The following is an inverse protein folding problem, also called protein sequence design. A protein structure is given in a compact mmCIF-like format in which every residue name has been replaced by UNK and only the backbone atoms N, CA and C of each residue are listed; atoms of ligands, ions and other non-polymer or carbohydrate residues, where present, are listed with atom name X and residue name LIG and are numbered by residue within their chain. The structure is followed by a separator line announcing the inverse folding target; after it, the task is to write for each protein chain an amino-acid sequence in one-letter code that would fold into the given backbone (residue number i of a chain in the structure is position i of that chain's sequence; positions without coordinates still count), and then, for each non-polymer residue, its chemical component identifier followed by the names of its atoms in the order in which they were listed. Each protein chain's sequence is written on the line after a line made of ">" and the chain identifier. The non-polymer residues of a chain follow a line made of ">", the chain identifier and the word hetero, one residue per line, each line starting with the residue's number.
data_IF_784907563356
#
_entry.id   IF_784907563356
#
_cell.length_a   1.000
_cell.length_b   1.000
_cell.length_c   1.000
_cell.angle_alpha   90.00
_cell.angle_beta   90.00
_cell.angle_gamma   90.00
#
_symmetry.space_group_name_H-M   'P 1'
#
loop_
_entity.id
_entity.type
_entity.pdbx_description
1 polymer ?
#
# COMPACT_ATOMS: atom_id res chain seq x y z
N UNK A 1 -5.22 18.58 -15.81
CA UNK A 1 -6.30 18.73 -14.22
C UNK A 1 -5.33 18.66 -13.05
N UNK A 2 -5.98 19.51 -12.21
CA UNK A 2 -4.84 19.14 -10.57
C UNK A 2 -5.68 18.04 -9.70
N UNK A 3 -5.23 17.03 -9.38
CA UNK A 3 -5.79 16.59 -8.62
C UNK A 3 -5.38 15.98 -7.56
N UNK A 4 -5.98 15.88 -6.36
CA UNK A 4 -5.02 15.91 -5.10
C UNK A 4 -4.81 14.22 -4.91
N UNK A 5 -3.76 13.81 -3.71
CA UNK A 5 -4.09 12.45 -3.26
C UNK A 5 -5.46 11.75 -2.43
N UNK A 6 -5.48 10.90 -2.72
CA UNK A 6 -7.13 10.90 -2.11
C UNK A 6 -7.16 9.13 -1.70
N UNK A 7 -8.32 9.00 -0.65
CA UNK A 7 -8.67 7.66 0.00
C UNK A 7 -9.93 7.49 -0.58
N UNK A 8 -10.84 6.43 -0.96
CA UNK A 8 -11.95 6.06 -1.09
C UNK A 8 -12.07 4.67 -0.30
N UNK A 9 -12.57 5.17 1.01
CA UNK A 9 -13.23 4.23 1.95
C UNK A 9 -14.50 3.52 1.47
N UNK A 10 -14.43 1.94 2.29
CA UNK A 10 -15.63 1.06 2.19
C UNK A 10 -16.79 1.81 3.04
N UNK A 11 -17.58 2.05 2.04
CA UNK A 11 -18.73 2.21 2.74
C UNK A 11 -19.11 3.77 2.33
N UNK A 12 -17.77 4.64 1.99
CA UNK A 12 -18.48 6.08 0.78
C UNK A 12 -19.34 6.09 0.03
N UNK A 13 -20.24 5.01 -0.44
CA UNK A 13 -21.02 5.21 -1.32
C UNK A 13 -20.07 4.32 -2.55
N UNK A 14 -18.60 3.23 -1.78
CA UNK A 14 -18.10 2.44 -2.82
C UNK A 14 -17.62 1.02 -1.63
N UNK A 15 -18.11 0.04 -2.50
CA UNK A 15 -18.87 -1.15 -1.91
C UNK A 15 -17.79 -1.98 -1.88
N UNK A 16 -16.27 -1.83 -2.34
CA UNK A 16 -15.40 -3.07 -2.57
C UNK A 16 -14.41 -3.14 -1.12
N UNK A 17 -14.23 -3.89 -0.85
CA UNK A 17 -13.49 -4.53 0.29
C UNK A 17 -11.74 -3.87 0.09
N UNK A 18 -11.55 -3.04 1.02
CA UNK A 18 -9.86 -2.64 1.31
C UNK A 18 -10.41 -0.74 0.79
N UNK A 19 -11.01 -0.68 0.06
CA UNK A 19 -11.02 0.49 -0.59
C UNK A 19 -10.37 0.80 -1.57
N UNK A 20 -10.06 2.15 -2.18
CA UNK A 20 -9.29 2.88 -3.23
C UNK A 20 -8.73 3.89 -2.36
N UNK A 21 -7.04 3.59 -2.82
CA UNK A 21 -6.27 5.27 -3.13
C UNK A 21 -5.84 5.78 -4.43
N UNK A 22 -5.95 7.27 -4.59
CA UNK A 22 -5.54 7.63 -5.72
C UNK A 22 -4.43 8.71 -5.49
N UNK A 23 -3.35 9.05 -6.59
CA UNK A 23 -2.58 9.86 -6.54
C UNK A 23 -2.31 10.69 -8.10
N UNK A 24 -2.73 12.32 -7.75
CA UNK A 24 -2.56 13.46 -8.63
C UNK A 24 -1.08 13.62 -9.19
N UNK A 25 -0.77 13.77 -10.02
CA UNK A 25 0.73 14.31 -10.61
C UNK A 25 0.78 14.84 -11.94
N UNK A 26 1.67 15.40 -12.48
CA UNK A 26 1.91 16.08 -13.69
C UNK A 26 1.31 15.36 -15.01
N UNK A 27 1.11 13.87 -14.63
CA UNK A 27 1.47 12.52 -15.50
C UNK A 27 -0.25 12.32 -15.35
N UNK A 28 -1.19 12.72 -14.80
CA UNK A 28 -2.41 12.10 -14.60
C UNK A 28 -2.65 11.35 -13.21
N UNK A 29 -3.60 11.25 -13.13
CA UNK A 29 -4.01 10.43 -11.70
C UNK A 29 -3.71 9.05 -12.01
N UNK A 30 -3.07 8.30 -11.07
CA UNK A 30 -3.48 6.57 -10.46
C UNK A 30 -3.58 6.49 -9.53
N UNK A 31 -4.06 5.56 -9.82
CA UNK A 31 -5.47 4.74 -9.23
C UNK A 31 -5.29 3.33 -8.91
N UNK A 32 -5.02 2.62 -7.42
CA UNK A 32 -5.33 1.63 -6.71
C UNK A 32 -5.85 1.03 -6.20
N UNK A 33 -6.50 -0.36 -6.31
CA UNK A 33 -7.51 -1.03 -5.25
C UNK A 33 -6.52 -1.29 -4.00
N UNK A 34 -7.05 -1.19 -2.74
CA UNK A 34 -6.22 -1.57 -1.65
C UNK A 34 -6.58 -2.97 -0.75
N UNK A 35 -5.84 -3.34 -0.29
CA UNK A 35 -5.96 -5.06 0.36
C UNK A 35 -6.85 -6.01 -0.68
N UNK A 36 -6.56 -5.77 -1.62
CA UNK A 36 -7.14 -6.69 -2.89
C UNK A 36 -5.83 -7.88 -3.65
N UNK A 37 -6.29 -8.77 -3.89
CA UNK A 37 -5.27 -9.60 -5.00
C UNK A 37 -4.79 -10.64 -4.42
N UNK A 38 -4.43 -11.57 -5.10
CA UNK A 38 -3.74 -13.29 -5.09
C UNK A 38 -2.47 -13.12 -3.95
N UNK A 39 -2.63 -13.91 -3.06
CA UNK A 39 -1.43 -14.55 -2.67
C UNK A 39 -0.35 -14.74 -3.38
N UNK A 40 0.61 -14.31 -3.41
CA UNK A 40 1.37 -15.22 -4.61
C UNK A 40 3.19 -15.11 -4.27
N UNK A 41 4.03 -15.84 -4.47
CA UNK A 41 5.66 -15.86 -4.71
C UNK A 41 6.16 -14.61 -5.29
N UNK A 42 6.49 -13.56 -4.54
CA UNK A 42 7.66 -12.96 -5.48
C UNK A 42 8.21 -13.04 -6.74
N UNK A 43 8.61 -14.33 -6.67
CA UNK A 43 10.08 -14.88 -7.30
C UNK A 43 9.18 -15.38 -8.32
N UNK A 44 7.76 -15.93 -8.76
CA UNK A 44 7.06 -17.12 -9.68
C UNK A 44 5.69 -16.23 -9.85
N UNK A 45 5.66 -14.88 -9.50
CA UNK A 45 4.05 -14.11 -9.84
C UNK A 45 3.72 -13.88 -11.49
N UNK A 46 2.85 -14.43 -12.24
CA UNK A 46 2.47 -13.52 -12.79
C UNK A 46 2.55 -11.74 -12.91
N UNK A 47 3.05 -11.15 -13.68
CA UNK A 47 3.41 -9.42 -14.07
C UNK A 47 2.35 -8.93 -14.97
N UNK A 48 0.87 -9.86 -16.00
CA UNK A 48 0.37 -9.14 -16.46
C UNK A 48 -0.91 -8.99 -15.60
N UNK A 49 -1.50 -7.77 -16.03
CA UNK A 49 -2.48 -7.01 -15.67
C UNK A 49 -4.15 -7.77 -15.41
N UNK A 50 -4.36 -8.04 -14.35
CA UNK A 50 -5.89 -8.41 -14.39
C UNK A 50 -6.79 -7.54 -14.97
N UNK A 51 -7.66 -8.19 -16.19
CA UNK A 51 -8.13 -7.32 -17.09
C UNK A 51 -9.55 -7.40 -16.48
N UNK A 52 -10.17 -7.49 -15.78
CA UNK A 52 -11.12 -7.66 -14.57
C UNK A 52 -10.51 -6.40 -13.73
N UNK A 53 -9.49 -6.21 -13.20
CA UNK A 53 -9.16 -5.11 -12.43
C UNK A 53 -9.01 -3.82 -12.64
N UNK A 54 -8.60 -3.83 -13.80
CA UNK A 54 -8.70 -2.66 -15.31
C UNK A 54 -9.71 -1.69 -15.14
N UNK A 55 -10.48 -2.92 -15.89
CA UNK A 55 -12.13 -2.76 -16.24
C UNK A 55 -13.00 -2.05 -14.47
N UNK A 56 -12.95 -2.58 -13.42
CA UNK A 56 -13.24 -1.85 -12.13
C UNK A 56 -12.52 -0.48 -11.99
N UNK A 57 -11.32 -0.70 -12.07
CA UNK A 57 -10.48 0.74 -12.45
C UNK A 57 -11.11 1.86 -13.09
N UNK A 58 -11.57 1.29 -14.66
CA UNK A 58 -11.91 2.21 -15.22
C UNK A 58 -13.49 2.43 -14.73
N UNK A 59 -14.47 1.74 -14.83
CA UNK A 59 -15.72 2.38 -13.88
C UNK A 59 -15.42 3.33 -12.84
N UNK A 60 -14.59 2.80 -12.22
CA UNK A 60 -14.31 3.78 -10.70
C UNK A 60 -14.01 5.48 -11.37
N UNK A 61 -12.81 5.29 -12.18
CA UNK A 61 -12.69 6.98 -12.66
C UNK A 61 -13.96 7.33 -14.11
N UNK A 62 -14.59 6.57 -14.10
CA UNK A 62 -15.51 7.44 -15.14
C UNK A 62 -16.69 7.84 -14.10
N UNK A 63 -17.11 7.46 -12.98
CA UNK A 63 -17.91 7.82 -12.06
C UNK A 63 -17.39 8.89 -11.37
N UNK A 64 -16.32 8.67 -10.38
CA UNK A 64 -15.55 9.30 -9.53
C UNK A 64 -14.67 10.63 -9.55
N UNK A 65 -13.79 10.38 -11.23
CA UNK A 65 -12.91 11.30 -11.66
C UNK A 65 -12.85 12.05 -12.54
N UNK A 66 -14.03 12.79 -13.22
CA UNK A 66 -14.68 13.47 -14.06
C UNK A 66 -13.26 14.20 -14.60
N UNK A 67 -13.07 14.14 -15.63
CA UNK A 67 -12.48 14.80 -16.74
C UNK A 67 -11.02 13.90 -16.68
N UNK A 68 -11.08 12.71 -16.35
CA UNK A 68 -10.07 11.93 -16.02
C UNK A 68 -10.48 10.92 -16.47
N UNK A 69 -11.65 10.65 -16.55
CA UNK A 69 -12.63 9.29 -17.80
C UNK A 69 -12.40 9.71 -18.80
N UNK A 70 -11.79 8.90 -20.00
CA UNK A 70 -11.89 8.89 -21.11
C UNK A 70 -10.38 8.67 -21.36
N UNK A 71 -9.29 8.84 -20.89
CA UNK A 71 -7.39 8.79 -21.05
C UNK A 71 -7.63 7.04 -20.82
N UNK A 72 -6.98 6.18 -21.41
CA UNK A 72 -6.56 4.97 -21.78
C UNK A 72 -5.57 4.93 -20.91
N UNK A 73 -5.43 4.06 -19.79
CA UNK A 73 -5.30 3.83 -18.36
C UNK A 73 -3.80 2.92 -18.95
N UNK A 74 -2.44 2.98 -18.14
CA UNK A 74 -1.26 2.57 -18.24
C UNK A 74 -1.69 1.48 -16.94
N UNK A 75 -1.66 0.25 -17.14
CA UNK A 75 -1.99 -1.03 -16.09
C UNK A 75 -0.16 -1.41 -15.58
N UNK A 76 -0.28 -1.19 -14.08
CA UNK A 76 1.03 -1.61 -13.20
C UNK A 76 0.43 -2.86 -12.59
N UNK A 77 1.42 -3.81 -11.74
CA UNK A 77 1.21 -4.78 -11.25
C UNK A 77 2.15 -4.44 -10.23
N UNK A 78 1.45 -4.65 -8.70
CA UNK A 78 2.89 -4.05 -7.57
C UNK A 78 2.24 -5.43 -6.23
N UNK A 79 3.29 -5.28 -5.32
CA UNK A 79 3.02 -6.36 -4.03
C UNK A 79 2.49 -5.38 -3.29
N UNK A 80 2.32 -6.25 -2.40
CA UNK A 80 2.54 -5.95 -0.57
C UNK A 80 2.76 -7.20 -0.06
N UNK A 81 3.75 -6.87 1.28
CA UNK A 81 4.09 -7.82 2.42
C UNK A 81 2.94 -6.82 3.22
N UNK A 82 2.50 -8.51 3.74
CA UNK A 82 1.38 -7.95 4.76
C UNK A 82 1.08 -8.52 5.83
N UNK A 83 1.76 -7.54 7.02
CA UNK A 83 1.67 -8.71 8.29
C UNK A 83 0.01 -8.73 8.91
N UNK A 84 -0.04 -9.99 9.76
CA UNK A 84 -1.79 -10.49 10.38
C UNK A 84 -2.10 -9.52 10.99
N UNK A 85 -1.74 -8.17 11.77
CA UNK A 85 -2.08 -7.33 12.17
C UNK A 85 -2.28 -5.76 11.12
N UNK A 86 -1.68 -5.64 10.22
CA UNK A 86 -1.39 -5.02 8.95
C UNK A 86 -0.72 -3.45 9.61
N UNK A 87 0.70 -3.98 10.91
CA UNK A 87 1.16 -2.87 11.26
C UNK A 87 2.77 -3.31 10.76
N UNK A 88 3.84 -2.52 11.06
CA UNK A 88 5.09 -2.66 10.00
C UNK A 88 5.79 -3.80 11.16
N UNK A 89 6.80 -4.18 10.63
CA UNK A 89 7.86 -5.13 11.40
C UNK A 89 9.36 -4.10 11.35
N UNK A 90 9.67 -3.25 12.01
CA UNK A 90 11.10 -2.43 12.38
C UNK A 90 11.68 -2.83 13.84
N UNK A 91 12.62 -3.44 13.76
CA UNK A 91 12.98 -3.73 14.82
C UNK A 91 15.00 -4.72 14.77
N UNK A 92 15.29 -4.52 15.84
CA UNK A 92 16.72 -4.84 15.94
C UNK A 92 17.21 -6.44 16.60
N UNK A 93 18.09 -7.16 16.51
CA UNK A 93 18.21 -8.63 16.67
C UNK A 93 19.29 -9.03 16.65
N UNK A 94 20.48 -8.35 17.83
CA UNK A 94 21.50 -8.12 17.38
C UNK A 94 22.00 -7.26 17.01
N UNK A 95 22.98 -7.98 16.19
CA UNK A 95 23.92 -7.13 15.21
C UNK A 95 22.65 -7.12 13.81
N UNK A 96 21.49 -7.54 13.28
CA UNK A 96 20.58 -7.64 12.72
C UNK A 96 19.46 -6.37 12.86
N UNK A 97 19.03 -5.08 12.19
CA UNK A 97 18.31 -4.38 12.14
C UNK A 97 16.89 -4.80 10.61
N UNK A 98 15.94 -5.17 11.26
CA UNK A 98 14.88 -5.57 9.96
C UNK A 98 13.86 -4.70 10.32
N UNK A 99 13.67 -4.35 8.60
CA UNK A 99 12.70 -3.53 8.54
C UNK A 99 11.02 -4.34 7.23
N UNK A 100 10.58 -4.60 7.75
CA UNK A 100 9.70 -5.68 6.69
C UNK A 100 7.98 -5.45 7.24
N UNK A 101 7.28 -6.34 6.09
CA UNK A 101 5.41 -6.46 6.54
C UNK A 101 5.12 -4.90 6.35
N UNK A 102 5.00 -3.85 5.66
CA UNK A 102 4.66 -2.88 5.52
C UNK A 102 3.23 -2.69 4.80
N UNK A 103 2.94 -4.08 4.55
CA UNK A 103 1.17 -4.00 4.56
C UNK A 103 0.55 -2.92 3.69
N UNK A 104 1.15 -2.84 2.54
CA UNK A 104 1.16 -1.76 1.39
C UNK A 104 0.55 -0.17 1.49
N UNK A 105 1.39 -0.14 2.70
CA UNK A 105 0.85 1.57 2.92
C UNK A 105 1.97 2.40 4.13
N UNK A 106 3.65 1.60 4.09
CA UNK A 106 4.68 2.14 4.40
C UNK A 106 5.19 3.28 3.89
N UNK A 107 5.17 3.55 2.54
CA UNK A 107 5.77 4.43 1.53
C UNK A 107 5.60 5.41 2.06
N UNK A 108 4.59 6.32 2.79
CA UNK A 108 3.88 7.22 2.92
C UNK A 108 4.63 7.82 4.06
N UNK A 109 5.76 6.54 5.06
CA UNK A 109 6.29 6.66 6.31
C UNK A 109 7.79 6.46 6.04
N UNK A 110 8.16 6.43 4.76
CA UNK A 110 9.22 6.28 4.21
C UNK A 110 10.85 7.31 5.00
N UNK A 111 10.24 8.65 5.06
CA UNK A 111 11.49 9.49 5.96
C UNK A 111 11.63 9.05 7.31
N UNK A 112 9.94 8.76 8.38
CA UNK A 112 10.57 8.46 8.96
C UNK A 112 10.90 6.82 9.89
N UNK A 113 10.70 6.03 9.01
CA UNK A 113 10.92 4.53 8.86
C UNK A 113 12.69 4.43 8.78
N UNK A 114 13.22 5.51 7.87
CA UNK A 114 14.72 6.01 7.67
C UNK A 114 15.08 6.34 9.33
N UNK A 115 14.76 7.11 9.16
CA UNK A 115 14.99 7.71 11.18
C UNK A 115 15.15 6.86 11.99
N UNK A 116 13.71 6.07 12.26
CA UNK A 116 13.90 4.96 13.11
C UNK A 116 14.75 3.65 12.52
N UNK A 117 15.26 3.23 11.48
CA UNK A 117 16.01 2.23 11.00
C UNK A 117 17.61 3.23 11.49
N UNK A 118 18.29 4.65 11.47
CA UNK A 118 19.32 4.62 11.93
C UNK A 118 19.77 4.82 13.20
N UNK A 119 18.28 5.24 13.72
CA UNK A 119 18.11 4.83 15.22
C UNK A 119 18.80 3.34 15.89
N UNK A 120 18.21 2.59 15.22
CA UNK A 120 18.22 0.87 15.88
C UNK A 120 19.51 0.82 15.53
N UNK A 121 19.90 1.47 14.59
CA UNK A 121 21.82 0.68 13.47
C UNK A 121 22.66 1.45 14.78
N UNK A 122 22.01 2.49 15.54
CA UNK A 122 23.21 2.97 16.26
C UNK A 122 22.92 2.22 18.03
N UNK A 123 21.49 1.61 17.85
CA UNK A 123 21.50 0.79 19.28
C UNK A 123 20.44 1.78 20.23
N UNK A 124 19.92 2.28 19.73
CA UNK A 124 18.77 3.21 20.25
C UNK A 124 17.86 2.24 20.42
N UNK A 125 16.64 2.40 21.15
CA UNK A 125 15.45 1.31 21.46
C UNK A 125 14.60 1.74 20.37
N UNK A 126 14.38 0.68 19.92
CA UNK A 126 12.96 0.33 18.82
C UNK A 126 11.20 1.11 19.53
N UNK A 127 10.40 0.44 18.55
CA UNK A 127 9.26 1.20 19.18
C UNK A 127 8.17 -0.95 19.72
N UNK A 128 7.75 -1.05 20.34
CA UNK A 128 7.15 -2.11 21.43
C UNK A 128 6.08 -2.45 20.13
N UNK A 129 5.44 -1.12 19.66
CA UNK A 129 4.03 -1.80 18.61
C UNK A 129 4.47 -2.46 17.08
N UNK A 130 6.40 -2.42 17.02
CA UNK A 130 6.52 -2.65 15.52
C UNK A 130 7.40 -3.83 15.83
N UNK A 131 8.24 -3.94 16.93
CA UNK A 131 8.51 -5.08 17.65
C UNK A 131 8.41 -6.48 16.65
N UNK A 132 9.59 -7.33 16.77
CA UNK A 132 9.50 -8.76 16.13
C UNK A 132 8.83 -9.38 17.08
N UNK A 133 8.23 -10.28 16.80
CA UNK A 133 7.19 -11.54 17.53
C UNK A 133 6.50 -10.90 18.69
N UNK A 134 5.87 -9.45 18.27
CA UNK A 134 4.65 -8.59 18.94
C UNK A 134 3.96 -9.52 18.76
N UNK A 135 2.68 -9.68 19.60
CA UNK A 135 1.28 -10.62 19.81
C UNK A 135 0.53 -9.58 18.92
N UNK A 136 -0.05 -9.63 18.46
CA UNK A 136 -1.10 -9.43 16.90
C UNK A 136 -1.93 -9.25 18.17
N UNK A 137 -2.74 -7.84 18.04
CA UNK A 137 -4.00 -7.55 18.68
C UNK A 137 -5.07 -8.23 18.41
N UNK A 138 -5.98 -9.04 19.51
CA UNK A 138 -7.20 -9.83 18.96
C UNK A 138 -7.87 -9.00 18.67
N UNK A 139 -8.85 -8.38 17.30
CA UNK A 139 -9.58 -8.22 16.54
C UNK A 139 -11.09 -8.42 17.03
#
# INVERSE_FOLDING_TARGET
>A
LDWPSFIHHPGAGWNMPGGLYGLGSADGVKIGLHGVGQVVDPDHRDRTPDPAAVDRLRAYAQEWLPGVAGTEPVPLTCLYTTTPDEDFVIDRQGPVTVLAGFSGHGFKFGPAIGELAADLVEGRPGTARFALGRAAPTR
#
